data_IF_635466154698
#
_entry.id   IF_635466154698
#
_cell.length_a   1.000
_cell.length_b   1.000
_cell.length_c   1.000
_cell.angle_alpha   90.00
_cell.angle_beta   90.00
_cell.angle_gamma   90.00
#
_symmetry.space_group_name_H-M   'P 1'
#
loop_
_entity.id
_entity.type
_entity.pdbx_description
1 polymer ?
#
# COMPACT_ATOMS: atom_id res chain seq x y z
N UNK A 1 -15.50 -21.88 0.48
CA UNK A 1 -16.47 -20.74 0.76
C UNK A 1 -15.27 -19.81 0.92
N UNK A 2 -14.98 -18.83 -0.50
CA UNK A 2 -14.27 -17.76 -0.07
C UNK A 2 -14.11 -17.05 1.11
N UNK A 3 -13.57 -16.91 2.26
CA UNK A 3 -13.74 -17.07 3.77
C UNK A 3 -13.82 -15.09 3.32
N UNK A 4 -14.72 -14.55 3.55
CA UNK A 4 -15.15 -13.19 3.94
C UNK A 4 -14.00 -12.59 4.41
N UNK A 5 -13.14 -13.37 5.66
CA UNK A 5 -12.08 -13.39 6.84
C UNK A 5 -10.94 -13.15 5.90
N UNK A 6 -10.46 -13.42 4.48
CA UNK A 6 -9.34 -13.43 3.93
C UNK A 6 -9.47 -11.86 3.73
N UNK A 7 -11.16 -11.84 2.53
CA UNK A 7 -10.55 -9.91 2.13
C UNK A 7 -10.71 -8.96 3.34
N UNK A 8 -11.48 -9.02 4.69
CA UNK A 8 -11.08 -9.01 5.97
C UNK A 8 -9.52 -8.32 5.87
N UNK A 9 -9.02 -9.53 6.13
CA UNK A 9 -7.33 -9.48 6.08
C UNK A 9 -6.42 -8.75 5.32
N UNK A 10 -6.79 -8.61 3.75
CA UNK A 10 -6.46 -7.54 2.99
C UNK A 10 -6.68 -6.32 2.96
N UNK A 11 -7.77 -5.64 3.69
CA UNK A 11 -8.18 -4.87 3.87
C UNK A 11 -7.52 -4.08 5.06
N UNK A 12 -7.08 -4.78 6.01
CA UNK A 12 -6.07 -4.79 7.14
C UNK A 12 -4.22 -4.44 6.87
N UNK A 13 -4.38 -5.58 5.75
CA UNK A 13 -2.86 -5.18 5.39
C UNK A 13 -2.73 -3.87 4.67
N UNK A 14 -4.11 -3.68 3.47
CA UNK A 14 -3.71 -2.12 3.01
C UNK A 14 -3.79 -1.05 4.20
N UNK A 15 -4.60 -1.31 5.12
CA UNK A 15 -4.61 -0.11 6.46
C UNK A 15 -3.41 -0.44 6.94
N UNK A 16 -2.61 -1.37 7.21
CA UNK A 16 -1.50 -1.04 8.03
C UNK A 16 -0.13 -0.51 7.51
N UNK A 17 -0.35 -0.67 5.94
CA UNK A 17 0.14 -0.35 5.19
C UNK A 17 -0.01 1.51 4.71
N UNK A 18 -1.24 2.12 4.86
CA UNK A 18 -1.27 3.51 5.19
C UNK A 18 -1.14 3.63 6.58
N UNK A 19 -0.87 3.13 7.96
CA UNK A 19 -0.53 3.37 8.96
C UNK A 19 1.25 3.73 8.93
N UNK A 20 2.00 2.98 7.76
CA UNK A 20 3.40 2.91 8.04
C UNK A 20 3.71 3.66 6.90
N UNK A 21 3.19 4.11 6.12
CA UNK A 21 3.53 5.44 5.21
C UNK A 21 3.10 6.86 5.90
N UNK A 22 2.34 6.69 7.22
CA UNK A 22 1.60 7.93 8.00
C UNK A 22 3.06 8.27 8.88
N UNK A 23 3.42 6.95 9.64
CA UNK A 23 4.79 7.04 10.39
C UNK A 23 5.72 7.50 9.76
N UNK A 24 6.02 6.76 8.84
CA UNK A 24 7.25 7.74 7.70
C UNK A 24 6.81 8.85 7.20
N UNK A 25 6.27 9.90 6.98
CA UNK A 25 5.87 10.67 6.70
C UNK A 25 5.92 11.74 8.04
N UNK A 26 5.58 11.35 9.04
CA UNK A 26 5.85 11.91 10.16
C UNK A 26 7.23 12.00 10.72
N UNK A 27 7.79 11.02 10.43
CA UNK A 27 9.38 10.95 10.72
C UNK A 27 9.94 11.86 10.19
N UNK A 28 9.51 11.74 8.33
CA UNK A 28 10.64 12.87 7.70
C UNK A 28 10.05 14.37 7.81
N UNK A 29 8.54 14.74 8.40
CA UNK A 29 8.61 15.93 8.88
C UNK A 29 9.24 16.49 9.98
N UNK A 30 9.38 16.13 11.03
CA UNK A 30 10.11 15.48 12.30
C UNK A 30 11.90 15.96 12.04
N UNK A 31 12.54 15.70 11.01
CA UNK A 31 13.69 15.20 10.71
C UNK A 31 13.98 16.70 10.31
N UNK A 32 15.42 17.05 10.29
CA UNK A 32 15.97 18.17 9.73
C UNK A 32 16.90 17.71 8.46
N UNK A 33 16.30 18.11 7.40
CA UNK A 33 17.29 18.19 6.13
C UNK A 33 19.25 18.47 6.87
N UNK A 34 20.04 17.67 5.53
CA UNK A 34 21.26 17.81 6.47
C UNK A 34 21.65 19.07 5.83
N UNK A 35 22.20 19.79 7.25
CA UNK A 35 22.64 21.03 6.63
C UNK A 35 21.65 22.18 7.38
N UNK A 36 20.32 22.63 7.50
CA UNK A 36 19.18 23.40 7.95
C UNK A 36 18.26 22.63 8.69
N UNK A 37 17.73 23.99 9.45
CA UNK A 37 16.38 23.22 9.94
C UNK A 37 14.86 23.14 9.13
N UNK A 38 15.43 23.00 7.92
CA UNK A 38 14.06 22.53 6.78
C UNK A 38 13.84 21.04 7.35
N UNK A 39 12.57 20.93 6.96
CA UNK A 39 12.48 19.03 7.27
C UNK A 39 13.07 18.34 6.19
N UNK A 40 13.38 17.25 6.53
CA UNK A 40 13.85 16.29 5.16
C UNK A 40 13.48 16.05 3.89
N UNK A 41 11.69 16.19 4.07
CA UNK A 41 11.14 16.75 2.77
C UNK A 41 10.63 17.56 2.58
N UNK A 42 10.27 17.73 1.56
CA UNK A 42 9.91 18.67 0.64
C UNK A 42 8.35 18.87 0.73
N UNK A 43 7.62 20.05 1.28
CA UNK A 43 6.56 20.35 1.31
C UNK A 43 5.22 19.42 0.28
N UNK A 44 5.40 19.64 -1.08
CA UNK A 44 4.86 19.21 -2.47
C UNK A 44 5.52 17.05 -2.07
N UNK A 45 6.27 16.68 -1.76
CA UNK A 45 6.37 15.38 -1.71
C UNK A 45 5.50 14.77 -0.33
N UNK A 46 5.83 16.13 0.98
CA UNK A 46 4.49 15.57 1.76
C UNK A 46 3.51 15.36 1.62
N UNK A 47 2.66 16.43 1.25
CA UNK A 47 1.55 16.93 0.53
C UNK A 47 1.08 15.45 -0.59
N UNK A 48 2.02 14.92 -1.47
CA UNK A 48 1.78 13.91 -2.02
C UNK A 48 1.46 12.90 -1.16
N UNK A 49 2.48 12.08 -0.25
CA UNK A 49 2.64 11.46 0.29
C UNK A 49 1.35 10.88 1.56
N UNK A 50 0.63 12.34 1.48
CA UNK A 50 -0.43 12.10 2.76
C UNK A 50 -1.68 12.14 1.64
N UNK A 51 -1.81 12.57 1.00
CA UNK A 51 -3.00 12.64 -0.04
C UNK A 51 -3.20 11.01 -0.68
N UNK A 52 -2.28 10.39 -0.80
CA UNK A 52 -1.66 8.78 -0.96
C UNK A 52 -1.99 7.85 0.04
N UNK A 53 -1.78 8.27 0.84
CA UNK A 53 -2.22 7.53 2.76
C UNK A 53 -3.55 7.67 2.67
N UNK A 54 -4.24 8.75 2.66
CA UNK A 54 -5.64 9.46 2.85
C UNK A 54 -6.36 8.22 1.99
N UNK A 55 -6.32 8.03 0.74
CA UNK A 55 -6.79 7.41 -0.26
C UNK A 55 -6.89 6.11 -0.20
N UNK A 56 -5.50 5.09 0.59
CA UNK A 56 -4.96 3.92 0.80
C UNK A 56 -6.01 3.75 1.77
N UNK A 57 -6.21 4.27 2.83
CA UNK A 57 -7.21 4.66 3.97
C UNK A 57 -8.73 4.31 3.77
N UNK A 58 -8.79 4.56 2.61
CA UNK A 58 -10.40 5.13 2.20
C UNK A 58 -10.53 3.87 1.60
N UNK A 59 -9.73 3.36 0.59
CA UNK A 59 -9.66 2.22 -0.39
C UNK A 59 -10.28 1.28 0.99
N UNK A 60 -8.96 0.50 1.71
CA UNK A 60 -9.31 -0.68 2.93
C UNK A 60 -10.58 -0.37 3.17
N UNK A 61 -10.89 0.59 3.70
CA UNK A 61 -12.30 0.81 4.58
C UNK A 61 -13.63 0.34 3.41
N UNK A 62 -13.45 0.79 1.90
CA UNK A 62 -14.52 0.20 0.93
C UNK A 62 -14.18 -1.30 0.85
N UNK A 63 -13.29 -1.41 1.07
CA UNK A 63 -12.93 -3.06 0.48
C UNK A 63 -13.57 -4.04 2.03
N UNK A 64 -13.11 -3.41 3.07
CA UNK A 64 -13.89 -3.68 4.21
C UNK A 64 -15.25 -4.12 4.38
N UNK A 65 -16.18 -2.97 3.94
CA UNK A 65 -17.63 -2.68 3.75
C UNK A 65 -18.15 -3.88 2.85
N UNK A 66 -16.97 -3.91 1.35
CA UNK A 66 -17.83 -4.62 0.45
C UNK A 66 -16.88 -6.02 0.68
N UNK A 67 -16.77 -6.64 1.60
CA UNK A 67 -16.07 -8.12 1.83
C UNK A 67 -16.91 -9.28 1.90
N UNK A 68 -18.44 -8.98 1.91
CA UNK A 68 -19.17 -10.06 1.56
C UNK A 68 -19.55 -10.31 0.07
N UNK A 69 -19.30 -9.08 -0.57
CA UNK A 69 -19.67 -8.97 -1.97
C UNK A 69 -18.37 -9.48 -2.83
N UNK A 70 -17.17 -9.03 -2.63
CA UNK A 70 -15.83 -9.67 -2.77
C UNK A 70 -15.30 -11.02 -2.40
N UNK A 71 -15.95 -11.90 -1.72
CA UNK A 71 -15.63 -13.18 -1.53
C UNK A 71 -16.34 -13.95 -2.38
N UNK A 72 -17.58 -13.43 -2.87
CA UNK A 72 -17.80 -14.08 -3.84
C UNK A 72 -17.55 -13.51 -5.21
N UNK A 73 -16.42 -13.22 -5.42
CA UNK A 73 -16.30 -12.32 -6.43
C UNK A 73 -14.61 -13.49 -7.34
N UNK A 74 -14.39 -14.42 -7.30
CA UNK A 74 -13.44 -15.37 -7.32
C UNK A 74 -11.78 -14.96 -7.22
N UNK A 75 -11.61 -14.07 -6.29
CA UNK A 75 -10.38 -13.50 -5.73
C UNK A 75 -9.47 -14.95 -4.83
N UNK A 76 -9.62 -16.04 -4.70
CA UNK A 76 -9.40 -17.04 -4.02
C UNK A 76 -8.17 -16.95 -4.28
N UNK A 77 -8.10 -17.37 -5.87
CA UNK A 77 -6.69 -18.46 -6.13
C UNK A 77 -5.45 -16.64 -6.09
N UNK A 78 -5.84 -15.57 -6.02
CA UNK A 78 -4.79 -14.68 -6.00
C UNK A 78 -4.94 -13.80 -4.32
N UNK A 79 -4.79 -14.01 -3.42
CA UNK A 79 -5.25 -13.47 -2.10
C UNK A 79 -4.45 -13.79 -1.43
N UNK A 80 -3.81 -14.96 -1.54
CA UNK A 80 -2.34 -15.19 -0.46
C UNK A 80 -1.14 -14.31 -1.39
N UNK A 81 -0.97 -14.19 -2.63
CA UNK A 81 -0.20 -13.17 -3.06
C UNK A 81 -0.45 -11.89 -2.74
N UNK A 82 -1.40 -11.47 -2.73
CA UNK A 82 -2.27 -10.27 -2.42
C UNK A 82 -1.99 -9.66 -1.02
N UNK A 83 -1.74 -10.55 0.54
CA UNK A 83 -1.81 -10.75 1.15
C UNK A 83 0.11 -10.37 1.55
N UNK A 84 0.49 -11.53 1.21
CA UNK A 84 1.78 -11.17 0.70
C UNK A 84 3.04 -10.70 0.22
N UNK A 85 2.47 -9.74 -0.63
CA UNK A 85 2.48 -8.42 -1.66
C UNK A 85 2.67 -7.48 -0.64
N UNK A 86 1.42 -7.14 -0.17
CA UNK A 86 0.98 -6.44 0.82
C UNK A 86 1.72 -5.98 2.17
N UNK A 87 2.37 -7.30 2.32
CA UNK A 87 3.01 -7.59 3.62
C UNK A 87 4.07 -7.01 3.96
N UNK A 88 5.22 -7.42 2.47
CA UNK A 88 6.33 -7.03 2.04
C UNK A 88 6.06 -5.27 1.24
N UNK A 89 5.54 -5.01 0.68
CA UNK A 89 5.41 -3.57 0.78
C UNK A 89 5.77 -2.69 2.00
N UNK A 90 4.67 -3.07 3.32
CA UNK A 90 4.57 -2.26 4.30
C UNK A 90 6.03 -2.17 5.12
N UNK A 91 6.79 -3.67 4.75
CA UNK A 91 8.45 -3.95 5.28
C UNK A 91 9.12 -3.04 4.34
N UNK A 92 8.90 -3.06 3.35
CA UNK A 92 9.32 -1.78 2.04
C UNK A 92 9.45 -0.14 2.83
N UNK A 93 8.11 0.01 2.97
CA UNK A 93 7.80 1.52 3.59
C UNK A 93 8.45 2.02 4.47
N UNK A 94 8.51 0.96 5.22
CA UNK A 94 9.32 1.29 6.64
C UNK A 94 10.94 1.34 6.89
N UNK A 95 11.91 1.07 5.50
CA UNK A 95 12.51 0.98 5.43
C UNK A 95 13.06 1.72 4.85
N UNK A 96 12.53 2.61 4.05
CA UNK A 96 13.27 3.85 2.61
C UNK A 96 12.88 5.11 3.35
N UNK A 97 13.96 5.94 2.84
CA UNK A 97 14.30 7.66 3.41
C UNK A 97 13.62 8.25 2.03
N UNK A 98 13.44 7.86 0.94
CA UNK A 98 13.46 8.40 -0.17
C UNK A 98 12.05 8.64 -0.79
N UNK A 99 11.77 9.88 -0.05
CA UNK A 99 10.50 10.43 -0.28
C UNK A 99 9.44 10.24 -1.59
N UNK A 100 10.42 10.45 -3.07
CA UNK A 100 10.12 9.58 -3.94
C UNK A 100 9.52 8.24 -4.50
N UNK A 101 10.35 7.63 -3.37
CA UNK A 101 10.13 5.58 -3.47
C UNK A 101 8.78 5.32 -2.30
N UNK A 102 9.39 6.46 -1.39
CA UNK A 102 7.35 6.02 -0.54
C UNK A 102 6.41 6.89 -1.62
N UNK A 103 6.69 8.16 -2.65
CA UNK A 103 5.44 8.19 -3.06
C UNK A 103 4.97 7.20 -4.30
N UNK A 104 5.82 6.35 -4.92
CA UNK A 104 5.58 5.73 -6.09
C UNK A 104 5.07 4.48 -5.63
N UNK A 105 5.55 3.93 -4.42
CA UNK A 105 4.97 2.62 -3.65
C UNK A 105 3.39 2.78 -3.10
N UNK A 106 3.14 4.37 -2.37
CA UNK A 106 2.18 3.98 -2.46
C UNK A 106 1.23 4.42 -3.60
N UNK A 107 1.58 4.76 -4.68
CA UNK A 107 0.58 5.11 -5.90
C UNK A 107 0.67 3.43 -6.29
N UNK A 108 0.76 2.52 -5.98
CA UNK A 108 1.25 1.18 -6.47
C UNK A 108 -0.04 0.28 -5.81
N UNK A 109 0.23 0.76 -4.50
CA UNK A 109 -1.07 -0.05 -3.08
C UNK A 109 -1.77 0.57 -3.59
N UNK A 110 -2.30 1.71 -4.04
CA UNK A 110 -3.46 2.41 -4.50
C UNK A 110 -4.18 1.58 -5.59
N UNK A 111 -2.97 1.48 -6.56
CA UNK A 111 -3.77 1.00 -8.28
C UNK A 111 -3.96 -0.63 -7.69
N UNK A 112 -3.38 -0.98 -6.59
CA UNK A 112 -3.87 -2.94 -6.27
C UNK A 112 -5.48 -2.45 -5.58
N UNK A 113 -5.47 -1.86 -4.68
CA UNK A 113 -6.73 -1.42 -3.78
C UNK A 113 -7.51 -1.08 -4.51
N UNK A 114 -7.74 -0.48 -5.51
CA UNK A 114 -8.81 0.43 -6.61
C UNK A 114 -9.31 -1.58 -7.27
N UNK A 115 -8.02 -2.20 -7.92
CA UNK A 115 -8.42 -3.30 -8.71
C UNK A 115 -8.76 -4.16 -7.74
N UNK A 116 -8.73 -4.63 -6.83
CA UNK A 116 -9.28 -5.74 -5.57
C UNK A 116 -10.90 -5.19 -5.66
N UNK A 117 -11.00 -3.66 -5.50
CA UNK A 117 -12.81 -3.12 -5.23
C UNK A 117 -13.38 -3.36 -6.55
N UNK A 118 -12.42 -3.44 -7.56
CA UNK A 118 -13.67 -4.13 -9.13
C UNK A 118 -14.06 -5.78 -8.64
N UNK A 119 -13.43 -6.63 -7.87
CA UNK A 119 -13.91 -7.78 -7.38
C UNK A 119 -13.28 -8.68 -8.75
N UNK A 120 -12.64 -8.16 -10.23
CA UNK A 120 -12.35 -8.54 -11.00
C UNK A 120 -10.65 -9.54 -11.18
N UNK A 121 -10.89 -10.74 -10.82
CA UNK A 121 -9.41 -11.12 -10.68
C UNK A 121 -8.61 -10.65 -11.87
N UNK A 122 -8.56 -10.36 -13.35
CA UNK A 122 -8.37 -10.25 -14.42
C UNK A 122 -7.61 -8.98 -14.23
N UNK A 123 -8.13 -7.75 -13.44
CA UNK A 123 -7.84 -6.60 -13.19
C UNK A 123 -6.66 -6.27 -12.29
N UNK A 124 -6.33 -7.24 -11.56
CA UNK A 124 -5.36 -7.51 -10.38
C UNK A 124 -4.04 -8.01 -11.03
N UNK A 125 -4.12 -8.43 -12.23
CA UNK A 125 -2.83 -9.02 -12.90
C UNK A 125 -1.11 -8.07 -12.54
N UNK A 126 -1.80 -6.99 -13.53
CA UNK A 126 -1.19 -5.55 -13.91
C UNK A 126 -0.52 -5.64 -12.58
N UNK A 127 -1.44 -4.56 -11.69
CA UNK A 127 -1.02 -4.04 -10.60
C UNK A 127 -0.39 -4.62 -9.35
N UNK A 128 -0.84 -5.90 -9.24
CA UNK A 128 0.19 -7.34 -8.56
C UNK A 128 1.59 -7.31 -8.91
N UNK A 129 1.59 -7.54 -9.84
CA UNK A 129 3.02 -7.74 -11.24
C UNK A 129 3.94 -6.34 -10.83
N UNK A 130 3.23 -5.39 -10.88
CA UNK A 130 3.84 -3.91 -10.98
C UNK A 130 4.64 -3.97 -9.10
N UNK A 131 3.49 -3.74 -8.25
CA UNK A 131 4.21 -4.16 -7.16
C UNK A 131 4.88 -5.42 -6.68
N UNK A 132 5.13 -5.91 -7.41
CA UNK A 132 6.17 -7.16 -6.55
C UNK A 132 7.42 -7.14 -7.09
N UNK A 133 7.14 -6.61 -8.53
CA UNK A 133 8.78 -6.10 -8.96
C UNK A 133 9.28 -4.50 -7.93
N UNK A 134 8.46 -3.72 -8.36
CA UNK A 134 9.08 -2.20 -7.07
C UNK A 134 9.52 -3.28 -5.88
N UNK A 135 9.02 -3.54 -5.21
CA UNK A 135 9.26 -4.09 -3.78
C UNK A 135 10.19 -5.09 -3.62
N UNK A 136 10.55 -5.79 -4.74
CA UNK A 136 11.40 -7.01 -5.42
C UNK A 136 12.91 -5.89 -5.30
N UNK A 137 12.85 -4.64 -6.07
CA UNK A 137 13.66 -3.35 -6.27
C UNK A 137 14.14 -2.91 -5.09
N UNK A 138 13.42 -2.69 -4.21
CA UNK A 138 13.09 -1.99 -2.88
C UNK A 138 14.24 -3.48 -1.88
N UNK A 139 13.61 -4.38 -2.14
CA UNK A 139 14.16 -5.40 -0.92
C UNK A 139 14.32 -6.67 -1.57
N UNK A 140 15.66 -6.33 -2.44
CA UNK A 140 16.28 -7.53 -2.58
C UNK A 140 16.04 -8.83 -1.90
N UNK A 141 15.25 -9.49 -2.04
CA UNK A 141 15.02 -11.28 -1.58
C UNK A 141 16.75 -11.50 -1.53
N UNK A 142 17.28 -11.94 -0.36
CA UNK A 142 18.55 -12.55 0.05
C UNK A 142 18.58 -14.13 -0.30
#
# INVERSE_FOLDING_TARGET
MADTHNIIALADSLSACADALHTRLMHALRQPAPGGQAPAISQGAAQALFENEVILRQRANGIYLDAARLSASGLDSAQQQLLDVTARARDAIDRIDRAKDLIDIAAELLSLGAAVATGKPERLVAPLEKLKHHVDALLPTR
#
